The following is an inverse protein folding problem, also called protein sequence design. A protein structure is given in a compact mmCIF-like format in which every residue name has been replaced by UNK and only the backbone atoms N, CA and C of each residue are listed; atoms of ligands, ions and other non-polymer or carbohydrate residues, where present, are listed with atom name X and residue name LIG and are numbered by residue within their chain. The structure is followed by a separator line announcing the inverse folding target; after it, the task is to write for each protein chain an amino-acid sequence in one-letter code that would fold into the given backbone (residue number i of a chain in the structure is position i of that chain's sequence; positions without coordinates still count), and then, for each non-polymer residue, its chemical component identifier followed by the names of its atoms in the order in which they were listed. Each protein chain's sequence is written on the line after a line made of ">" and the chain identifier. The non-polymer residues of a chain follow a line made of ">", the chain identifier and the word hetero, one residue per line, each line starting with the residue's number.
data_IF_839158368239
#
_entry.id   IF_839158368239
#
_cell.length_a   1.000
_cell.length_b   1.000
_cell.length_c   1.000
_cell.angle_alpha   90.00
_cell.angle_beta   90.00
_cell.angle_gamma   90.00
#
_symmetry.space_group_name_H-M   'P 1'
#
loop_
_entity.id
_entity.type
_entity.pdbx_description
1 polymer ?
#
# COMPACT_ATOMS: atom_id res chain seq x y z
N UNK A 1 -7.70 -8.13 1.91
CA UNK A 1 -7.23 -9.06 1.13
C UNK A 1 -5.18 -8.60 1.04
N UNK A 2 -4.24 -9.56 0.54
CA UNK A 2 -3.18 -9.11 -0.20
C UNK A 2 -3.05 -8.90 -1.58
N UNK A 3 -3.96 -8.74 -2.12
CA UNK A 3 -4.14 -9.20 -4.29
C UNK A 3 -3.46 -7.97 -4.54
N UNK A 4 -2.66 -6.75 -3.68
CA UNK A 4 -2.44 -5.80 -4.29
C UNK A 4 -1.50 -5.94 -5.25
N UNK A 5 -0.45 -6.84 -5.45
CA UNK A 5 0.27 -7.18 -6.43
C UNK A 5 -0.61 -7.97 -7.66
N UNK A 6 -1.30 -9.47 -6.90
CA UNK A 6 -2.02 -10.35 -7.98
C UNK A 6 -2.96 -9.41 -9.06
N UNK A 7 -3.79 -8.35 -8.27
CA UNK A 7 -4.65 -7.99 -9.32
C UNK A 7 -4.28 -6.59 -10.54
N UNK A 8 -3.20 -6.65 -10.75
CA UNK A 8 -2.08 -5.98 -11.59
C UNK A 8 -1.85 -7.40 -13.14
N UNK A 9 -2.22 -8.31 -12.96
CA UNK A 9 -1.89 -9.62 -14.06
C UNK A 9 -2.97 -10.81 -13.85
N UNK A 10 -3.69 -11.12 -13.12
CA UNK A 10 -4.73 -11.87 -12.70
C UNK A 10 -6.17 -11.45 -12.88
N UNK A 11 -7.01 -11.72 -13.71
CA UNK A 11 -8.32 -11.11 -14.18
C UNK A 11 -9.08 -11.63 -13.37
N UNK A 12 -8.94 -12.68 -12.96
CA UNK A 12 -9.92 -13.94 -12.10
C UNK A 12 -9.59 -13.81 -10.46
N UNK A 13 -8.46 -12.77 -10.14
CA UNK A 13 -8.45 -12.72 -8.70
C UNK A 13 -8.36 -14.14 -8.29
N UNK A 14 -7.87 -15.26 -8.89
CA UNK A 14 -7.97 -16.35 -8.17
C UNK A 14 -7.24 -16.83 -6.72
N UNK A 15 -7.62 -17.76 -6.13
CA UNK A 15 -8.89 -18.36 -5.93
C UNK A 15 -10.23 -17.88 -4.90
N UNK A 16 -9.55 -16.38 -4.93
CA UNK A 16 -10.95 -15.96 -4.19
C UNK A 16 -12.24 -15.83 -4.92
N UNK A 17 -12.78 -15.88 -6.43
CA UNK A 17 -13.62 -15.73 -7.37
C UNK A 17 -14.30 -17.13 -7.71
N UNK A 18 -13.47 -18.02 -7.25
CA UNK A 18 -13.60 -19.68 -7.36
C UNK A 18 -13.71 -20.28 -6.07
N UNK A 19 -13.95 -19.27 -4.88
CA UNK A 19 -14.99 -19.49 -3.71
C UNK A 19 -16.10 -18.40 -3.59
N UNK A 20 -16.66 -18.17 -4.76
CA UNK A 20 -17.81 -17.29 -4.59
C UNK A 20 -17.75 -15.26 -4.27
N UNK A 21 -16.31 -15.17 -3.74
CA UNK A 21 -15.93 -14.11 -3.47
C UNK A 21 -16.10 -13.13 -4.59
N UNK A 22 -17.09 -12.14 -4.35
CA UNK A 22 -17.49 -11.23 -5.43
C UNK A 22 -16.66 -9.71 -5.48
N UNK A 23 -16.27 -9.69 -4.01
CA UNK A 23 -15.78 -7.96 -4.14
C UNK A 23 -14.31 -8.18 -2.83
N UNK A 24 -13.13 -8.11 -3.51
CA UNK A 24 -12.10 -7.95 -2.70
C UNK A 24 -11.72 -6.40 -2.04
N UNK A 25 -11.31 -5.95 -0.85
CA UNK A 25 -10.36 -5.22 -0.44
C UNK A 25 -9.37 -5.11 -0.15
N UNK A 26 -8.39 -4.80 -0.65
CA UNK A 26 -7.04 -4.85 -0.21
C UNK A 26 -6.40 -3.81 0.17
N UNK A 27 -5.09 -3.35 0.28
CA UNK A 27 -4.15 -2.47 0.46
C UNK A 27 -4.23 -2.66 2.21
N UNK A 28 -4.40 -3.78 2.68
CA UNK A 28 -4.38 -3.81 4.18
C UNK A 28 -3.35 -3.92 5.02
N UNK A 29 -3.17 -4.08 6.51
CA UNK A 29 -1.94 -4.34 7.43
C UNK A 29 -0.71 -3.12 7.20
N UNK A 30 -1.45 -2.01 6.42
CA UNK A 30 -0.47 -0.80 5.95
C UNK A 30 0.87 -1.23 5.06
N UNK A 31 0.29 -2.63 4.45
CA UNK A 31 1.33 -2.91 2.78
C UNK A 31 0.04 -3.06 1.99
N UNK A 32 0.84 -2.48 0.69
CA UNK A 32 0.82 -2.09 -0.92
C UNK A 32 1.39 -1.73 -1.38
N UNK A 33 1.22 -1.25 -2.98
CA UNK A 33 2.37 -0.54 -3.62
C UNK A 33 1.70 0.47 -4.22
N UNK A 34 1.00 1.69 -3.73
CA UNK A 34 0.82 2.90 -4.27
C UNK A 34 0.90 3.57 -3.00
N UNK A 35 1.13 4.94 -2.80
CA UNK A 35 2.20 5.67 -3.68
C UNK A 35 3.32 4.80 -3.96
N UNK A 36 4.53 4.65 -4.93
CA UNK A 36 5.18 4.33 -5.17
C UNK A 36 6.35 5.26 -6.11
N UNK A 37 7.51 5.52 -5.64
CA UNK A 37 8.73 6.17 -6.81
C UNK A 37 9.34 4.78 -7.61
N UNK A 38 9.58 5.15 -8.25
CA UNK A 38 10.78 3.98 -9.19
C UNK A 38 11.70 3.82 -8.22
N UNK A 39 12.15 4.43 -7.83
CA UNK A 39 13.58 4.08 -6.80
C UNK A 39 12.92 2.90 -5.31
N UNK A 40 12.02 3.02 -5.11
CA UNK A 40 11.23 2.75 -3.77
C UNK A 40 10.53 1.18 -4.47
N UNK A 41 10.30 0.98 -5.29
CA UNK A 41 9.32 -0.27 -6.24
C UNK A 41 10.22 -1.60 -5.19
N UNK A 42 11.33 -1.78 -5.29
CA UNK A 42 11.85 -3.00 -4.88
C UNK A 42 11.45 -3.21 -3.21
N UNK A 43 12.10 -1.72 -2.50
CA UNK A 43 11.68 -1.95 -1.00
C UNK A 43 10.29 -2.36 -0.70
N UNK A 44 9.16 -1.95 -1.59
CA UNK A 44 7.89 -2.41 -1.23
C UNK A 44 7.77 -4.01 -1.54
N UNK A 45 8.35 -4.80 -2.31
CA UNK A 45 8.43 -5.84 -3.21
C UNK A 45 8.85 -6.69 -1.87
N UNK A 46 10.12 -6.28 -1.31
CA UNK A 46 10.71 -6.84 -0.11
C UNK A 46 10.07 -6.44 1.17
N UNK A 47 9.32 -5.73 1.50
CA UNK A 47 7.84 -5.05 2.51
C UNK A 47 6.82 -6.07 1.99
N UNK A 48 6.04 -6.80 1.39
CA UNK A 48 5.34 -7.45 0.98
C UNK A 48 5.74 -8.81 0.70
N UNK A 49 6.61 -9.45 0.49
CA UNK A 49 7.21 -10.40 0.18
C UNK A 49 7.47 -10.90 1.96
N UNK A 50 7.62 -9.90 2.65
CA UNK A 50 8.11 -10.06 4.29
C UNK A 50 6.77 -10.17 4.93
N UNK A 51 5.95 -10.03 4.91
CA UNK A 51 4.95 -9.94 5.57
C UNK A 51 3.87 -11.07 4.97
N UNK A 52 3.72 -11.14 3.68
CA UNK A 52 2.57 -12.12 2.84
C UNK A 52 2.85 -13.68 2.72
N UNK A 53 4.93 -12.93 2.97
CA UNK A 53 5.74 -14.46 2.01
C UNK A 53 5.39 -14.76 0.50
N UNK A 54 4.68 -13.65 0.12
CA UNK A 54 4.45 -13.64 -1.84
C UNK A 54 5.71 -13.68 -1.87
N UNK A 55 6.35 -14.70 -2.88
CA UNK A 55 7.52 -14.41 -3.77
C UNK A 55 7.78 -13.56 -4.73
N UNK A 56 8.76 -12.90 -3.90
CA UNK A 56 9.38 -11.39 -4.83
C UNK A 56 9.17 -11.55 -5.97
N UNK A 57 9.96 -12.84 -6.81
CA UNK A 57 9.84 -12.66 -8.20
C UNK A 57 8.40 -12.69 -8.83
N UNK A 58 7.67 -13.33 -7.97
CA UNK A 58 6.11 -12.97 -8.95
C UNK A 58 5.46 -11.88 -8.42
N UNK A 59 6.00 -10.98 -7.86
CA UNK A 59 5.69 -9.14 -7.56
C UNK A 59 6.47 -8.74 -8.70
N UNK A 60 7.88 -9.20 -8.99
CA UNK A 60 8.48 -8.60 -9.94
C UNK A 60 8.46 -8.49 -11.61
N UNK A 61 8.02 -10.31 -11.72
CA UNK A 61 7.55 -10.28 -13.00
C UNK A 61 6.48 -10.40 -13.94
N UNK A 62 4.94 -9.63 -12.70
CA UNK A 62 4.23 -9.53 -13.02
C UNK A 62 3.41 -8.40 -12.73
N UNK A 63 4.24 -7.62 -12.06
CA UNK A 63 3.97 -6.23 -11.94
C UNK A 63 4.09 -5.38 -13.22
N UNK A 64 3.70 -4.09 -13.35
CA UNK A 64 3.83 -3.36 -14.61
C UNK A 64 4.46 -1.94 -14.38
N UNK A 65 4.28 -2.04 -13.33
CA UNK A 65 4.27 -0.48 -12.36
C UNK A 65 3.82 0.77 -13.35
N UNK A 66 3.30 0.73 -13.95
CA UNK A 66 2.66 2.13 -14.88
C UNK A 66 1.65 2.96 -13.74
N UNK A 67 1.92 3.19 -12.61
CA UNK A 67 1.91 4.22 -11.31
C UNK A 67 3.19 4.33 -10.55
N UNK A 68 2.63 5.60 -10.15
CA UNK A 68 3.35 6.36 -9.41
C UNK A 68 2.64 6.84 -7.70
N UNK A 69 2.08 7.68 -8.17
CA UNK A 69 0.58 7.86 -7.71
C UNK A 69 -0.54 7.03 -6.94
N UNK A 70 -1.05 6.85 -5.86
CA UNK A 70 -2.38 6.28 -5.48
C UNK A 70 -3.16 6.43 -6.47
N UNK A 71 -3.84 8.17 -7.05
CA UNK A 71 -4.87 7.77 -8.52
C UNK A 71 -4.49 7.36 -9.64
N UNK A 72 -3.28 7.40 -9.63
CA UNK A 72 -2.58 6.52 -11.42
C UNK A 72 -2.74 5.21 -11.01
N UNK A 73 -2.28 4.92 -9.59
CA UNK A 73 -2.92 3.40 -9.40
C UNK A 73 -4.57 2.70 -9.31
N UNK A 74 -5.60 3.68 -9.00
CA UNK A 74 -6.59 3.72 -9.23
C UNK A 74 -7.04 3.23 -11.21
N UNK A 75 -6.25 4.29 -11.76
CA UNK A 75 -6.19 4.30 -13.27
C UNK A 75 -6.14 3.21 -13.79
N UNK A 76 -5.02 2.58 -13.24
CA UNK A 76 -4.44 1.58 -13.76
C UNK A 76 -5.06 0.18 -13.10
N UNK A 77 -5.75 0.07 -12.15
CA UNK A 77 -6.37 -0.94 -11.91
C UNK A 77 -7.89 -0.52 -12.75
N UNK A 78 -8.52 0.46 -13.14
CA UNK A 78 -9.76 0.59 -13.71
C UNK A 78 -9.31 -0.28 -15.34
N UNK A 79 -8.17 0.26 -15.91
CA UNK A 79 -8.60 -0.28 -16.78
C UNK A 79 -8.34 -1.98 -17.39
N UNK A 80 -8.30 -2.56 -16.63
CA UNK A 80 -8.37 -4.06 -16.55
C UNK A 80 -9.86 -4.28 -16.43
N UNK A 81 -9.89 -5.64 -16.88
CA UNK A 81 -10.93 -6.39 -16.76
C UNK A 81 -11.10 -7.07 -15.90
N UNK A 82 -12.09 -7.17 -15.10
CA UNK A 82 -11.94 -8.25 -13.90
C UNK A 82 -13.09 -9.31 -14.05
N UNK A 83 -13.36 -10.35 -13.32
CA UNK A 83 -14.08 -11.33 -13.14
C UNK A 83 -15.19 -10.80 -11.39
N UNK A 84 -14.35 -9.58 -10.49
CA UNK A 84 -15.35 -9.83 -9.35
C UNK A 84 -14.41 -7.91 -9.29
N UNK A 85 -15.00 -7.39 -8.25
CA UNK A 85 -15.40 -5.82 -7.88
C UNK A 85 -13.71 -5.75 -7.47
N UNK A 86 -12.96 -4.58 -7.36
CA UNK A 86 -11.74 -4.65 -6.13
C UNK A 86 -12.08 -3.43 -5.72
N UNK A 87 -11.95 -3.00 -4.36
CA UNK A 87 -11.95 -1.89 -3.50
C UNK A 87 -9.84 -1.62 -2.87
N UNK A 88 -9.05 -0.85 -2.94
CA UNK A 88 -8.21 -0.17 -2.16
C UNK A 88 -8.45 0.54 -1.09
N UNK A 89 -7.18 0.49 -0.60
CA UNK A 89 -6.98 1.34 0.59
C UNK A 89 -5.67 2.13 0.60
N UNK A 90 -5.70 3.06 1.21
CA UNK A 90 -3.95 3.59 1.12
C UNK A 90 -3.09 2.71 2.31
N UNK A 91 -2.25 2.02 1.95
CA UNK A 91 -1.57 1.41 3.09
C UNK A 91 -0.18 2.10 3.31
N UNK A 92 -0.15 2.88 4.87
CA UNK A 92 1.02 3.50 5.39
C UNK A 92 2.58 3.47 5.04
N UNK A 93 2.49 2.12 4.96
CA UNK A 93 4.22 1.77 4.90
C UNK A 93 4.58 2.20 3.03
N UNK A 94 3.98 2.16 2.40
CA UNK A 94 3.86 2.85 1.03
C UNK A 94 4.05 4.53 1.10
N UNK A 95 3.16 4.87 2.23
CA UNK A 95 2.79 6.48 1.91
C UNK A 95 4.24 6.77 2.64
N UNK A 96 4.70 6.42 3.72
CA UNK A 96 5.67 6.89 4.35
C UNK A 96 6.49 6.73 3.74
N UNK A 97 7.10 5.43 3.24
CA UNK A 97 8.47 5.45 1.97
C UNK A 97 8.30 6.55 0.68
N UNK A 98 7.02 6.74 0.01
CA UNK A 98 7.10 7.98 -0.71
C UNK A 98 7.46 9.37 -0.21
N UNK A 99 6.95 9.45 1.14
CA UNK A 99 7.26 11.21 1.60
C UNK A 99 8.90 11.06 2.51
N UNK A 100 8.88 10.14 2.76
CA UNK A 100 10.01 10.25 3.89
C UNK A 100 11.28 9.18 3.24
N UNK A 101 11.57 8.87 2.43
CA UNK A 101 12.32 7.77 1.40
C UNK A 101 12.71 6.48 2.81
N UNK A 102 13.20 5.64 1.67
CA UNK A 102 13.39 3.74 2.64
C UNK A 102 14.49 4.20 4.17
N UNK A 103 15.32 4.76 3.83
CA UNK A 103 16.18 4.82 5.07
C UNK A 103 15.17 5.23 6.68
N UNK A 104 14.47 6.55 6.01
CA UNK A 104 14.08 7.40 7.50
C UNK A 104 12.48 6.69 7.11
N UNK A 105 11.94 6.01 6.58
CA UNK A 105 10.42 5.70 6.75
C UNK A 105 10.49 4.40 8.12
N UNK A 106 11.87 3.82 7.96
CA UNK A 106 12.42 2.68 8.59
C UNK A 106 12.44 2.46 10.29
N UNK A 107 13.91 3.83 10.23
CA UNK A 107 13.80 4.00 11.82
C UNK A 107 13.40 5.53 11.99
N UNK A 108 13.19 6.52 11.25
CA UNK A 108 12.78 7.79 12.24
C UNK A 108 11.59 8.16 12.67
N UNK A 109 11.04 8.95 13.47
CA UNK A 109 10.08 9.51 13.77
C UNK A 109 9.56 10.96 12.23
N UNK A 110 8.32 10.32 11.64
CA UNK A 110 8.00 11.99 11.02
C UNK A 110 7.75 12.74 11.47
N UNK A 111 8.44 14.26 10.54
CA UNK A 111 8.38 15.70 10.87
C UNK A 111 7.03 15.85 10.61
N UNK A 112 6.33 16.82 11.15
CA UNK A 112 4.99 17.97 11.29
C UNK A 112 4.76 18.33 9.14
N UNK A 113 6.03 18.68 8.49
CA UNK A 113 5.46 18.55 7.06
C UNK A 113 5.53 17.29 6.73
N UNK A 114 5.88 16.10 6.99
CA UNK A 114 5.92 14.69 6.58
C UNK A 114 4.43 14.02 7.07
N UNK A 115 3.92 14.52 7.73
CA UNK A 115 2.42 13.90 8.52
C UNK A 115 2.23 15.03 7.46
N UNK A 116 1.71 15.89 7.68
CA UNK A 116 1.40 17.07 6.43
C UNK A 116 0.67 16.81 5.19
N UNK A 117 2.06 16.15 4.51
CA UNK A 117 2.00 15.90 3.30
C UNK A 117 1.42 14.26 3.77
N UNK A 118 1.55 13.12 4.11
CA UNK A 118 0.80 12.18 4.15
C UNK A 118 -0.66 12.34 4.47
N UNK A 119 -0.83 12.74 5.45
CA UNK A 119 -2.15 13.52 5.42
C UNK A 119 -3.04 14.28 3.92
N UNK A 120 -2.17 15.02 3.03
CA UNK A 120 -2.09 15.41 1.68
C UNK A 120 -2.98 14.51 0.52
N UNK A 121 -1.74 13.38 0.54
CA UNK A 121 -1.46 12.09 -0.81
C UNK A 121 -3.11 11.36 0.06
N UNK A 122 -3.32 11.16 1.81
CA UNK A 122 -4.36 10.65 1.93
C UNK A 122 -5.72 11.18 1.22
N UNK A 123 -5.83 12.45 1.47
CA UNK A 123 -7.06 13.34 1.02
C UNK A 123 -7.27 12.97 -0.01
N UNK A 124 -5.86 13.30 -1.28
CA UNK A 124 -5.98 12.74 -2.46
C UNK A 124 -6.55 11.74 -3.03
N UNK A 125 -5.96 10.68 -2.08
CA UNK A 125 -6.22 9.03 -2.82
C UNK A 125 -7.99 8.65 -2.53
N UNK A 126 -8.59 9.41 -1.15
CA UNK A 126 -9.93 9.07 -0.92
C UNK A 126 -10.32 9.82 -1.66
N UNK A 127 -10.41 10.84 -2.48
CA UNK A 127 -10.85 11.73 -3.17
C UNK A 127 -11.13 10.84 -4.80
N UNK A 128 -9.98 10.28 -5.16
CA UNK A 128 -9.74 9.46 -6.18
C UNK A 128 -10.65 8.27 -6.00
N UNK A 129 -11.18 8.06 -5.12
CA UNK A 129 -12.20 6.85 -4.39
C UNK A 129 -11.26 5.37 -3.72
N UNK A 130 -10.38 6.19 -2.70
CA UNK A 130 -9.99 4.69 -2.09
C UNK A 130 -10.71 4.82 -0.85
N UNK A 131 -10.85 3.79 -0.63
CA UNK A 131 -11.95 3.17 0.42
C UNK A 131 -11.54 3.81 2.19
N UNK A 132 -10.46 4.02 2.11
CA UNK A 132 -9.69 4.45 3.61
C UNK A 132 -7.91 4.32 3.55
N UNK A 133 -7.60 4.21 4.78
CA UNK A 133 -6.02 3.91 5.26
C UNK A 133 -6.00 3.08 5.67
N UNK A 134 -4.70 2.29 5.64
CA UNK A 134 -4.53 1.19 6.91
C UNK A 134 -3.24 1.07 7.40
N UNK A 135 -2.91 0.55 8.29
CA UNK A 135 -1.66 0.60 9.27
C UNK A 135 -1.50 -0.44 9.99
N UNK A 136 -0.10 -0.71 10.17
CA UNK A 136 0.17 -2.18 11.14
C UNK A 136 1.41 -1.62 12.19
N UNK A 137 1.09 -1.83 13.36
CA UNK A 137 1.92 -1.89 14.42
C UNK A 137 1.80 -3.06 15.07
N UNK A 138 2.37 -4.58 14.37
CA UNK A 138 2.22 -5.72 14.76
C UNK A 138 4.05 -5.89 14.41
N UNK A 139 4.46 -5.92 15.97
CA UNK A 139 6.13 -6.61 15.66
C UNK A 139 6.23 -7.81 14.59
N UNK A 140 5.53 -8.52 14.47
CA UNK A 140 5.27 -9.69 13.53
C UNK A 140 5.31 -9.39 12.21
N UNK A 141 5.05 -8.48 11.34
CA UNK A 141 5.70 -7.35 10.21
C UNK A 141 6.64 -6.74 10.03
N UNK A 142 7.20 -7.96 9.60
CA UNK A 142 8.75 -7.56 8.83
C UNK A 142 8.85 -7.49 7.90
N UNK A 143 10.37 -6.27 6.97
CA UNK A 143 10.94 -6.60 5.41
C UNK A 143 11.47 -7.28 5.70
N UNK A 144 11.65 -8.75 4.56
CA UNK A 144 12.22 -9.90 4.36
C UNK A 144 13.53 -9.69 5.12
N UNK A 145 14.22 -10.43 5.83
CA UNK A 145 15.59 -10.18 6.76
C UNK A 145 16.12 -9.41 7.23
N UNK A 146 15.09 -8.70 7.52
CA UNK A 146 15.30 -6.64 7.81
C UNK A 146 14.35 -6.29 8.85
N UNK A 147 14.14 -4.92 9.61
CA UNK A 147 13.50 -4.91 10.20
C UNK A 147 11.92 -4.74 10.28
N UNK A 148 11.24 -4.47 11.47
CA UNK A 148 10.09 -4.39 11.30
C UNK A 148 9.27 -3.14 10.27
N UNK A 149 8.42 -3.37 9.23
CA UNK A 149 8.07 -2.69 8.48
C UNK A 149 7.57 -1.06 8.67
N UNK A 150 7.99 -0.10 7.68
CA UNK A 150 7.45 1.50 7.69
C UNK A 150 5.91 1.40 8.69
N UNK A 151 5.98 2.32 9.42
CA UNK A 151 5.05 2.88 10.43
C UNK A 151 4.14 2.07 11.81
N UNK A 152 5.20 0.82 11.67
CA UNK A 152 4.88 -0.36 12.78
C UNK A 152 4.81 1.19 13.92
N UNK A 153 6.02 1.61 14.27
CA UNK A 153 6.40 2.53 15.27
C UNK A 153 5.91 4.05 15.42
N UNK A 154 5.17 4.18 14.18
CA UNK A 154 4.51 5.34 14.14
C UNK A 154 3.55 5.89 15.46
N UNK A 155 4.21 7.06 15.64
CA UNK A 155 3.60 7.76 16.98
C UNK A 155 2.07 8.19 16.16
N UNK A 156 0.96 8.59 17.87
CA UNK A 156 -0.16 9.13 17.62
C UNK A 156 -0.15 10.19 17.12
N UNK A 157 0.32 10.96 16.91
CA UNK A 157 0.45 12.68 16.02
C UNK A 157 0.75 12.19 14.49
N UNK A 158 1.46 10.98 14.06
CA UNK A 158 1.43 11.15 12.71
C UNK A 158 -0.02 9.73 12.56
N UNK A 159 -0.28 9.19 13.01
CA UNK A 159 -1.61 8.63 12.53
C UNK A 159 -3.31 9.65 12.81
N UNK A 160 -2.95 10.07 13.88
CA UNK A 160 -3.67 11.13 13.98
C UNK A 160 -4.09 12.26 12.92
N UNK A 161 -2.70 12.74 12.52
CA UNK A 161 -2.64 13.72 11.05
C UNK A 161 -2.90 13.16 9.98
N UNK A 162 -2.75 11.98 9.67
CA UNK A 162 -3.00 10.96 8.59
C UNK A 162 -4.49 11.10 8.58
N UNK A 163 -5.49 10.68 9.60
CA UNK A 163 -6.60 10.39 9.52
C UNK A 163 -7.66 12.01 9.82
N UNK A 164 -7.03 13.09 9.57
CA UNK A 164 -7.34 14.26 9.14
C UNK A 164 -8.24 14.28 7.89
N UNK A 165 -7.17 13.38 7.23
CA UNK A 165 -7.61 13.65 5.95
C UNK A 165 -9.01 13.16 5.63
N UNK A 166 -9.73 12.39 6.47
CA UNK A 166 -11.42 12.20 6.49
C UNK A 166 -11.99 12.91 6.59
N UNK A 167 -11.60 14.52 7.16
CA UNK A 167 -12.84 15.11 7.54
C UNK A 167 -12.59 16.76 6.70
N UNK A 168 -12.25 16.78 5.34
CA UNK A 168 -12.18 17.10 4.19
C UNK A 168 -13.04 16.59 3.29
#
# INVERSE_FOLDING_TARGET
>A
THYDGQVTWDPDLSPSSWHGVTTVVMGNCGVGFAPARPNERDFLIRVMEGVEEIPGAALDEGMTWDWETFPEYLDSLERQQRSIDVVAQVPHSALRCYVMGEARALEDEATADEIAEMSRLTEEALQAGALGFTTSRTILHKVKHGPVIPGTNATPEELVGIARAFRK
#
